data_IF_748721389152
#
_entry.id   IF_748721389152
#
_cell.length_a   1.000
_cell.length_b   1.000
_cell.length_c   1.000
_cell.angle_alpha   90.00
_cell.angle_beta   90.00
_cell.angle_gamma   90.00
#
_symmetry.space_group_name_H-M   'P 1'
#
loop_
_entity.id
_entity.type
_entity.pdbx_description
1 polymer ?
#
# COMPACT_ATOMS: atom_id res chain seq x y z
N UNK A 1 15.10 23.21 -15.10
CA UNK A 1 13.67 23.97 -15.16
C UNK A 1 14.20 24.70 -13.91
N UNK A 2 13.12 25.67 -14.13
CA UNK A 2 12.58 26.53 -13.10
C UNK A 2 10.75 26.09 -13.00
N UNK A 3 10.53 26.07 -11.59
CA UNK A 3 8.95 25.72 -11.21
C UNK A 3 9.04 27.33 -11.56
N UNK A 4 8.44 28.05 -12.26
CA UNK A 4 7.86 29.29 -12.16
C UNK A 4 6.79 29.88 -11.67
N UNK A 5 6.11 29.42 -11.47
CA UNK A 5 5.00 29.79 -10.38
C UNK A 5 5.22 29.24 -8.78
N UNK A 6 5.90 28.42 -8.38
CA UNK A 6 6.03 27.98 -6.73
C UNK A 6 7.47 28.44 -6.28
N UNK A 7 7.39 28.67 -5.75
CA UNK A 7 8.41 28.78 -4.09
C UNK A 7 8.86 27.72 -3.78
N UNK A 8 9.49 26.52 -4.09
CA UNK A 8 9.27 25.31 -3.28
C UNK A 8 9.99 25.85 -1.69
N UNK A 9 11.06 26.16 -1.36
CA UNK A 9 11.83 26.56 -0.51
C UNK A 9 10.63 27.05 1.08
N UNK A 10 10.00 28.30 0.54
CA UNK A 10 8.56 28.92 0.79
C UNK A 10 7.02 28.04 1.16
N UNK A 11 6.84 27.12 0.59
CA UNK A 11 6.68 26.24 0.76
C UNK A 11 6.85 24.79 1.79
N UNK A 12 7.78 24.56 1.58
CA UNK A 12 8.33 23.81 2.38
C UNK A 12 8.65 24.50 3.78
N UNK A 13 9.06 25.10 4.35
CA UNK A 13 8.42 26.16 5.36
C UNK A 13 7.34 26.69 5.93
N UNK A 14 6.46 26.76 5.26
CA UNK A 14 4.92 26.33 5.58
C UNK A 14 4.27 25.17 6.03
N UNK A 15 4.80 24.19 5.32
CA UNK A 15 4.30 22.59 5.24
C UNK A 15 5.80 21.73 6.68
N UNK A 16 6.06 22.83 7.38
CA UNK A 16 7.42 21.94 8.21
C UNK A 16 7.82 20.84 6.84
N UNK A 17 8.38 20.88 6.42
CA UNK A 17 8.99 19.44 5.33
C UNK A 17 10.76 20.17 5.01
N UNK A 18 11.34 19.45 5.81
CA UNK A 18 12.81 19.71 6.16
C UNK A 18 13.99 19.17 4.71
N UNK A 19 12.69 18.50 4.01
CA UNK A 19 13.43 18.44 2.57
C UNK A 19 12.42 17.21 1.40
N UNK A 20 13.00 17.46 0.32
CA UNK A 20 11.84 17.09 -0.56
C UNK A 20 12.83 17.03 -1.77
N UNK A 21 12.38 15.64 -2.84
CA UNK A 21 13.08 15.44 -3.94
C UNK A 21 11.78 15.89 -5.46
N UNK A 22 11.72 16.41 -6.24
CA UNK A 22 10.65 16.73 -7.23
C UNK A 22 11.55 16.21 -8.43
N UNK A 23 11.22 15.12 -9.08
CA UNK A 23 11.12 15.29 -10.59
C UNK A 23 9.92 15.42 -11.77
N UNK A 24 10.52 16.08 -12.66
CA UNK A 24 9.69 16.26 -13.95
C UNK A 24 10.29 15.39 -15.13
N UNK A 25 9.40 14.78 -15.92
CA UNK A 25 9.17 14.40 -16.87
C UNK A 25 8.90 14.33 -18.05
N UNK A 26 8.87 15.08 -19.11
CA UNK A 26 8.78 15.84 -19.96
C UNK A 26 9.49 15.37 -21.65
N UNK A 27 8.43 15.23 -22.34
CA UNK A 27 9.39 14.69 -23.80
C UNK A 27 10.67 14.23 -23.73
N UNK A 28 10.18 12.97 -23.01
CA UNK A 28 11.14 12.10 -23.19
C UNK A 28 12.37 12.37 -21.63
N UNK A 29 12.63 13.67 -21.39
CA UNK A 29 13.46 14.01 -20.84
C UNK A 29 13.23 14.23 -19.41
N UNK A 30 13.94 13.88 -18.42
CA UNK A 30 13.99 13.95 -16.76
C UNK A 30 14.73 14.99 -16.21
N UNK A 31 14.08 15.90 -15.71
CA UNK A 31 14.19 16.88 -14.67
C UNK A 31 14.87 16.83 -13.27
N UNK A 32 15.51 16.89 -12.12
CA UNK A 32 15.46 16.77 -10.71
C UNK A 32 16.17 17.98 -10.17
N UNK A 33 14.97 17.96 -9.43
CA UNK A 33 15.35 18.94 -8.11
C UNK A 33 15.22 18.93 -7.09
N UNK A 34 16.53 18.97 -6.46
CA UNK A 34 16.73 18.12 -4.47
C UNK A 34 16.67 19.89 -3.69
N UNK A 35 15.95 19.87 -2.59
CA UNK A 35 16.21 20.93 -1.49
C UNK A 35 16.48 20.27 -0.33
N UNK A 36 16.84 21.04 0.80
CA UNK A 36 16.93 20.60 1.95
C UNK A 36 17.71 19.26 2.58
N UNK A 37 17.56 18.62 4.03
CA UNK A 37 17.90 17.81 4.26
C UNK A 37 17.52 16.18 4.66
N UNK A 38 17.49 15.54 4.82
CA UNK A 38 16.82 14.04 4.86
C UNK A 38 16.54 14.12 6.56
N UNK A 39 17.48 14.53 7.36
CA UNK A 39 17.34 13.88 9.11
C UNK A 39 18.00 15.73 9.36
N UNK A 40 16.96 15.70 10.70
CA UNK A 40 16.84 16.71 11.17
C UNK A 40 18.41 16.36 12.35
N UNK A 41 18.96 17.71 12.61
CA UNK A 41 20.23 17.56 13.25
C UNK A 41 21.47 16.53 12.48
N UNK A 42 21.13 16.81 11.11
CA UNK A 42 22.24 16.33 10.22
C UNK A 42 22.17 16.85 8.88
N UNK A 43 23.79 17.05 8.73
CA UNK A 43 23.88 17.91 7.05
C UNK A 43 23.87 17.19 5.54
N UNK A 44 23.31 15.84 5.86
CA UNK A 44 22.89 15.26 4.79
C UNK A 44 22.00 15.82 4.05
N UNK A 45 21.96 16.10 3.17
CA UNK A 45 21.30 16.63 1.83
C UNK A 45 20.53 15.74 1.11
N UNK A 46 19.21 15.99 0.65
CA UNK A 46 18.55 15.61 -0.26
C UNK A 46 19.51 15.35 -1.65
N UNK A 47 19.38 14.35 -2.22
CA UNK A 47 20.10 13.96 -3.47
C UNK A 47 19.17 13.14 -4.24
N UNK A 48 19.31 13.21 -5.48
CA UNK A 48 18.53 12.07 -6.85
C UNK A 48 18.48 10.59 -6.10
N UNK A 49 19.31 10.05 -4.99
CA UNK A 49 19.53 9.03 -4.96
C UNK A 49 19.03 8.73 -3.26
N UNK A 50 18.66 9.78 -2.76
CA UNK A 50 17.83 9.65 -1.24
C UNK A 50 16.65 9.02 -1.21
N UNK A 51 16.19 7.91 -0.51
CA UNK A 51 15.40 7.05 -0.33
C UNK A 51 14.20 7.55 0.69
N UNK A 52 13.06 7.62 0.15
CA UNK A 52 11.96 8.19 0.82
C UNK A 52 10.82 6.81 0.75
N UNK A 53 10.12 6.54 2.18
CA UNK A 53 8.98 5.94 2.31
C UNK A 53 8.20 5.83 0.89
N UNK A 54 7.54 4.89 -0.23
CA UNK A 54 7.08 5.53 -0.74
C UNK A 54 5.31 5.45 -0.46
N UNK A 55 5.26 5.32 0.74
CA UNK A 55 3.91 4.80 1.25
C UNK A 55 2.52 4.27 0.59
N UNK A 56 1.86 4.83 0.48
CA UNK A 56 -0.06 4.86 -0.85
C UNK A 56 0.67 5.23 -1.60
N UNK A 57 1.71 5.00 -2.45
CA UNK A 57 1.82 5.33 -4.02
C UNK A 57 2.77 3.61 -4.00
N UNK A 58 2.95 3.35 -3.75
CA UNK A 58 2.97 1.69 -3.98
C UNK A 58 1.95 0.81 -4.10
N UNK A 59 0.70 1.56 -3.58
CA UNK A 59 -0.63 0.43 -4.44
C UNK A 59 -0.78 0.60 -5.92
N UNK A 60 0.19 1.54 -6.25
CA UNK A 60 0.18 1.71 -7.86
C UNK A 60 0.61 0.61 -8.28
N UNK A 61 2.01 0.37 -7.66
CA UNK A 61 3.25 -0.87 -8.10
C UNK A 61 1.94 -2.16 -7.68
N UNK A 62 1.65 -2.75 -6.47
CA UNK A 62 0.78 -3.31 -6.63
C UNK A 62 -0.24 -3.75 -7.15
N UNK A 63 -1.35 -2.96 -8.25
CA UNK A 63 -1.99 -2.85 -8.96
C UNK A 63 -1.51 -3.55 -10.30
N UNK A 64 -0.29 -3.15 -10.26
CA UNK A 64 0.45 -3.00 -12.09
C UNK A 64 0.47 -4.62 -11.67
N UNK A 65 1.70 -5.14 -10.69
CA UNK A 65 1.56 -6.51 -10.23
C UNK A 65 0.56 -7.75 -10.41
N UNK A 66 -0.40 -7.19 -9.79
CA UNK A 66 -1.86 -7.97 -10.22
C UNK A 66 -2.05 -8.36 -11.57
N UNK A 67 -2.34 -7.05 -12.53
CA UNK A 67 -2.40 -7.25 -13.74
C UNK A 67 -1.76 -8.15 -14.52
N UNK A 68 0.06 -8.00 -14.12
CA UNK A 68 0.46 -8.87 -14.79
C UNK A 68 0.30 -10.51 -14.27
N UNK A 69 -0.27 -10.95 -13.23
CA UNK A 69 0.02 -11.65 -12.77
C UNK A 69 -1.65 -12.47 -13.19
N UNK A 70 -2.81 -11.39 -13.51
CA UNK A 70 -3.92 -11.83 -14.55
C UNK A 70 -3.45 -12.41 -15.81
N UNK A 71 -2.58 -11.76 -16.33
CA UNK A 71 -1.92 -12.00 -17.72
C UNK A 71 -1.58 -13.47 -17.84
N UNK A 72 -0.81 -13.41 -16.58
CA UNK A 72 -0.24 -15.12 -16.34
C UNK A 72 -1.15 -16.32 -16.14
N UNK A 73 -2.50 -16.06 -15.54
CA UNK A 73 -3.51 -17.02 -15.99
C UNK A 73 -3.49 -17.19 -14.09
N UNK A 74 -2.78 -16.77 -12.95
CA UNK A 74 -2.55 -17.22 -11.77
C UNK A 74 -3.88 -16.28 -11.00
N UNK A 75 -4.09 -14.88 -11.55
CA UNK A 75 -5.34 -14.49 -10.86
C UNK A 75 -6.61 -14.06 -11.65
N UNK A 76 -7.62 -14.01 -11.06
CA UNK A 76 -8.86 -13.64 -11.34
C UNK A 76 -9.11 -12.12 -10.70
N UNK A 77 -10.12 -11.18 -11.19
CA UNK A 77 -10.48 -9.74 -10.71
C UNK A 77 -11.78 -9.76 -10.31
N UNK A 78 -12.29 -11.59 -10.64
CA UNK A 78 -14.03 -11.21 -10.13
C UNK A 78 -14.48 -12.68 -9.51
N UNK A 79 -13.32 -13.79 -9.28
CA UNK A 79 -13.07 -14.73 -8.36
C UNK A 79 -13.21 -14.19 -6.83
N UNK A 80 -13.87 -14.79 -6.23
CA UNK A 80 -13.69 -15.16 -4.59
C UNK A 80 -12.70 -15.48 -4.23
N UNK A 81 -11.48 -14.59 -3.89
CA UNK A 81 -10.31 -14.61 -2.94
C UNK A 81 -9.69 -15.31 -2.34
N UNK A 82 -10.85 -16.06 -1.37
CA UNK A 82 -10.55 -17.05 -0.77
C UNK A 82 -10.84 -18.45 -1.65
N UNK A 83 -10.79 -18.77 -3.06
CA UNK A 83 -10.24 -19.98 -3.85
C UNK A 83 -8.73 -19.89 -3.61
N UNK A 84 -7.98 -18.76 -3.43
CA UNK A 84 -6.59 -18.47 -3.91
C UNK A 84 -5.92 -18.63 -2.66
N UNK A 85 -6.05 -17.70 -1.91
CA UNK A 85 -5.83 -18.04 -0.39
C UNK A 85 -5.82 -19.23 0.33
N UNK A 86 -4.74 -19.72 1.02
CA UNK A 86 -4.13 -20.17 1.28
C UNK A 86 -4.28 -20.52 2.99
N UNK A 87 -2.86 -19.59 3.18
CA UNK A 87 -2.42 -19.41 4.29
C UNK A 87 -3.38 -18.85 4.91
N UNK A 88 -3.99 -18.25 5.03
CA UNK A 88 -4.99 -17.34 5.68
C UNK A 88 -6.35 -16.82 5.02
N UNK A 89 -7.57 -16.67 5.30
CA UNK A 89 -8.30 -16.70 4.41
C UNK A 89 -9.37 -15.32 5.22
N UNK A 90 -9.83 -14.48 4.47
CA UNK A 90 -10.97 -13.84 4.68
C UNK A 90 -11.87 -14.52 5.17
N UNK A 91 -12.65 -14.30 6.72
CA UNK A 91 -13.45 -14.78 7.29
C UNK A 91 -14.59 -14.70 6.61
N UNK A 92 -15.55 -15.90 6.86
CA UNK A 92 -16.33 -15.34 6.34
C UNK A 92 -18.05 -14.81 7.74
N UNK A 93 -18.54 -13.89 7.13
CA UNK A 93 -19.70 -13.24 7.88
C UNK A 93 -20.91 -13.28 7.11
N UNK A 94 -22.06 -12.50 7.99
CA UNK A 94 -22.82 -11.94 7.41
C UNK A 94 -22.91 -11.18 6.21
N UNK A 95 -21.84 -10.37 6.29
CA UNK A 95 -21.77 -9.48 5.06
C UNK A 95 -21.50 -10.00 3.67
N UNK A 96 -20.70 -11.47 3.49
CA UNK A 96 -20.38 -11.92 2.30
C UNK A 96 -21.28 -13.43 2.03
N UNK A 97 -22.24 -13.41 2.06
CA UNK A 97 -23.01 -14.21 2.51
C UNK A 97 -23.89 -14.40 0.74
N UNK A 98 -24.36 -13.37 0.23
CA UNK A 98 -24.43 -13.20 -0.92
C UNK A 98 -23.61 -12.53 -1.83
N UNK A 99 -22.54 -11.76 -1.36
CA UNK A 99 -21.10 -11.18 -2.13
C UNK A 99 -19.50 -11.63 -1.41
N UNK A 100 -19.34 -12.12 -2.44
CA UNK A 100 -17.66 -12.70 -1.82
C UNK A 100 -16.57 -11.60 -2.32
N UNK A 101 -15.81 -11.45 -1.69
CA UNK A 101 -14.56 -10.25 -1.42
C UNK A 101 -13.60 -10.90 -2.50
N UNK A 102 -13.51 -10.26 -3.76
CA UNK A 102 -12.94 -10.27 -4.99
C UNK A 102 -11.53 -9.47 -4.97
N UNK A 103 -11.05 -9.97 -6.08
CA UNK A 103 -9.59 -9.11 -6.11
C UNK A 103 -10.14 -7.45 -6.54
N UNK A 104 -11.06 -7.71 -7.91
CA UNK A 104 -11.32 -6.19 -8.09
C UNK A 104 -11.95 -5.34 -7.07
N UNK A 105 -12.95 -5.76 -5.98
CA UNK A 105 -13.31 -4.91 -4.76
C UNK A 105 -12.44 -4.10 -3.81
N UNK A 106 -11.67 -5.52 -3.58
CA UNK A 106 -9.94 -5.30 -2.91
C UNK A 106 -9.17 -3.81 -3.72
N UNK A 107 -9.17 -4.31 -4.84
CA UNK A 107 -7.90 -2.70 -5.71
C UNK A 107 -8.73 -1.31 -5.53
N UNK A 108 -10.29 -1.66 -5.45
CA UNK A 108 -11.04 -0.57 -5.60
C UNK A 108 -11.77 0.12 -4.31
N UNK A 109 -10.93 -0.50 -3.66
CA UNK A 109 -11.43 -0.08 -1.72
C UNK A 109 -12.89 -0.08 -1.60
N UNK A 110 -13.17 -1.25 -1.76
CA UNK A 110 -14.63 -1.47 -1.82
C UNK A 110 -15.25 -2.80 -1.00
N UNK A 111 -13.99 -3.53 -0.82
CA UNK A 111 -14.60 -5.04 -0.37
C UNK A 111 -15.52 -5.19 0.82
N UNK A 112 -15.89 -4.01 1.65
CA UNK A 112 -16.35 -4.01 2.87
C UNK A 112 -15.31 -4.13 3.80
N UNK A 113 -13.74 -4.26 3.54
CA UNK A 113 -12.44 -4.34 4.69
C UNK A 113 -12.60 -2.92 5.08
N UNK A 114 -12.46 -2.66 6.32
CA UNK A 114 -12.37 -1.25 6.96
C UNK A 114 -11.08 -1.32 8.04
N UNK A 115 -9.87 -0.29 7.84
CA UNK A 115 -8.86 -0.29 8.75
C UNK A 115 -8.82 0.11 10.20
N UNK A 116 -8.76 -0.30 11.13
CA UNK A 116 -8.56 -0.46 12.41
C UNK A 116 -8.41 1.11 12.74
N UNK A 117 -9.39 1.51 13.72
CA UNK A 117 -8.61 2.63 14.01
C UNK A 117 -7.17 2.35 14.98
N UNK A 118 -6.11 3.62 14.43
CA UNK A 118 -4.65 3.02 14.98
C UNK A 118 -3.80 2.39 14.46
N UNK A 119 -3.96 1.57 13.47
CA UNK A 119 -3.41 0.14 12.92
C UNK A 119 -3.32 0.81 11.58
N UNK A 120 -1.54 0.40 11.07
CA UNK A 120 -0.84 0.68 10.15
C UNK A 120 -0.03 1.94 10.16
N UNK A 121 0.29 2.37 11.38
CA UNK A 121 0.97 3.00 11.53
C UNK A 121 2.93 3.00 10.77
N UNK A 122 3.89 3.74 11.26
CA UNK A 122 4.79 3.81 10.30
C UNK A 122 5.75 2.63 11.10
N UNK A 123 6.41 1.60 9.69
CA UNK A 123 7.58 0.87 10.35
C UNK A 123 8.26 1.02 11.47
N UNK A 124 8.67 0.39 12.57
CA UNK A 124 9.38 1.03 13.31
C UNK A 124 10.57 -0.26 12.96
N UNK A 125 11.66 0.36 12.87
CA UNK A 125 12.79 -0.62 12.76
C UNK A 125 13.57 -1.68 13.83
N UNK A 126 12.65 -0.98 15.54
CA UNK A 126 12.84 -1.83 16.37
C UNK A 126 12.27 -2.93 16.55
N UNK A 127 11.25 -3.04 16.14
CA UNK A 127 10.15 -4.38 16.07
C UNK A 127 10.36 -5.08 15.02
N UNK A 128 10.61 -4.47 13.47
CA UNK A 128 10.74 -5.30 12.17
C UNK A 128 9.33 -5.55 11.69
N UNK A 129 9.64 -6.13 10.51
CA UNK A 129 8.46 -6.66 9.37
C UNK A 129 7.52 -7.50 10.35
N UNK A 130 6.17 -7.89 10.24
CA UNK A 130 5.51 -8.80 10.58
C UNK A 130 5.26 -9.88 10.06
N UNK A 131 4.85 -10.97 10.22
CA UNK A 131 4.37 -11.64 9.07
C UNK A 131 3.06 -11.05 8.67
N UNK A 132 2.40 -11.24 7.74
CA UNK A 132 1.53 -10.78 7.15
C UNK A 132 0.09 -11.05 7.45
N UNK A 133 0.24 -12.84 7.55
CA UNK A 133 -0.75 -13.80 8.40
C UNK A 133 -1.26 -13.28 9.71
N UNK A 134 -0.19 -12.97 10.91
CA UNK A 134 -0.01 -12.43 12.06
C UNK A 134 -0.57 -10.91 11.74
N UNK A 135 -0.52 -10.18 11.10
CA UNK A 135 -0.56 -9.03 11.03
C UNK A 135 -2.54 -8.94 10.57
N UNK A 136 -2.63 -9.96 9.53
CA UNK A 136 -4.05 -10.15 9.44
C UNK A 136 -5.02 -10.84 9.92
N UNK A 137 -4.44 -11.39 10.76
CA UNK A 137 -4.89 -12.26 12.40
C UNK A 137 -5.24 -10.87 13.55
N UNK A 138 -4.75 -9.77 13.57
CA UNK A 138 -4.96 -8.81 14.23
C UNK A 138 -3.36 -9.13 15.57
N UNK A 139 -2.66 -9.75 14.98
CA UNK A 139 -1.58 -10.01 16.41
C UNK A 139 -0.51 -9.56 16.45
N UNK A 140 -0.58 -8.18 15.47
CA UNK A 140 0.84 -7.50 15.95
C UNK A 140 0.60 -6.16 16.01
N UNK A 141 1.91 -5.15 16.47
CA UNK A 141 1.54 -3.84 16.91
C UNK A 141 1.13 -3.01 15.86
N UNK A 142 1.15 -3.17 14.98
CA UNK A 142 0.58 -2.33 13.56
C UNK A 142 -0.87 -2.84 13.66
N UNK A 143 -1.63 -3.63 13.44
CA UNK A 143 -3.10 -4.14 13.76
C UNK A 143 -3.17 -5.10 15.08
N UNK A 144 -4.06 -4.69 15.32
CA UNK A 144 -4.44 -5.11 16.84
C UNK A 144 -6.05 -5.75 17.04
N UNK A 145 -6.44 -6.27 16.17
CA UNK A 145 -7.98 -6.65 15.80
C UNK A 145 -7.52 -7.68 14.67
N UNK A 146 -8.65 -8.67 14.16
CA UNK A 146 -8.37 -9.51 13.41
C UNK A 146 -9.23 -8.74 12.31
N UNK A 147 -8.78 -8.73 10.86
CA UNK A 147 -9.16 -7.95 9.44
C UNK A 147 -10.41 -8.64 9.25
N UNK A 148 -11.93 -8.28 9.04
CA UNK A 148 -12.69 -8.68 8.48
C UNK A 148 -13.78 -7.66 7.76
N UNK A 149 -14.58 -8.68 7.22
CA UNK A 149 -15.84 -7.92 6.26
C UNK A 149 -16.48 -6.94 7.15
N UNK A 150 -16.92 -5.87 7.12
CA UNK A 150 -17.55 -4.87 7.78
C UNK A 150 -19.01 -4.28 7.01
N UNK A 151 -18.88 -4.72 6.00
CA UNK A 151 -20.48 -4.21 5.22
C UNK A 151 -20.28 -5.23 3.73
N UNK A 152 -21.37 -5.26 3.49
CA UNK A 152 -21.73 -5.71 2.08
C UNK A 152 -20.26 -5.31 1.15
N UNK A 153 -19.94 -6.24 0.37
CA UNK A 153 -18.79 -5.55 -1.05
C UNK A 153 -19.70 -5.11 -1.81
N UNK A 154 -18.67 -3.89 -2.29
CA UNK A 154 -19.22 -2.99 -3.17
C UNK A 154 -20.63 -1.79 -2.83
N UNK A 155 -20.93 -1.85 -1.51
CA UNK A 155 -22.28 -1.32 -1.24
C UNK A 155 -21.57 0.37 -0.52
N UNK A 156 -20.29 0.14 0.04
CA UNK A 156 -19.47 1.39 0.62
C UNK A 156 -18.22 1.59 -0.55
N UNK A 157 -17.36 2.94 -0.30
CA UNK A 157 -16.09 3.37 -0.26
C UNK A 157 -15.56 3.32 0.55
N UNK A 158 -14.18 2.66 1.04
CA UNK A 158 -13.35 3.04 2.31
C UNK A 158 -11.80 2.55 2.08
N UNK A 159 -11.25 3.52 2.01
CA UNK A 159 -9.87 3.66 1.74
C UNK A 159 -9.27 2.45 2.73
N UNK A 160 -8.39 1.77 2.26
CA UNK A 160 -8.05 0.07 3.02
C UNK A 160 -6.97 -0.03 2.90
N UNK A 161 -6.09 -0.15 3.81
CA UNK A 161 -4.66 -0.68 3.77
C UNK A 161 -4.30 -2.15 4.20
N UNK A 162 -5.51 -2.52 4.78
CA UNK A 162 -5.67 -4.24 5.20
C UNK A 162 -6.82 -4.81 3.91
N UNK A 163 -6.95 -3.70 2.95
CA UNK A 163 -7.39 -4.39 1.23
C UNK A 163 -6.35 -4.79 0.95
N UNK A 164 -5.24 -4.17 0.91
CA UNK A 164 -4.11 -3.95 0.29
C UNK A 164 -3.03 -5.38 0.91
N UNK A 165 -2.74 -5.58 2.11
CA UNK A 165 -2.59 -6.49 2.89
C UNK A 165 -3.11 -7.93 2.41
N UNK A 166 -4.07 -7.82 2.55
CA UNK A 166 -4.65 -9.11 1.77
C UNK A 166 -4.26 -9.65 0.51
N UNK A 167 -4.26 -8.92 -0.63
CA UNK A 167 -3.91 -8.54 -1.79
C UNK A 167 -2.24 -9.06 -2.22
N UNK A 168 -1.50 -8.56 -1.14
CA UNK A 168 -0.21 -9.20 -0.95
C UNK A 168 -0.04 -10.52 -0.33
N UNK A 169 -0.97 -11.03 0.77
CA UNK A 169 -1.42 -12.36 0.80
C UNK A 169 -1.22 -13.19 -0.02
N UNK A 170 -2.33 -12.83 -0.98
CA UNK A 170 -2.90 -13.07 -2.31
C UNK A 170 -1.61 -14.04 -3.16
N UNK A 171 -1.09 -12.55 -3.51
CA UNK A 171 -0.12 -12.89 -4.25
C UNK A 171 1.35 -13.87 -3.66
N UNK A 172 1.57 -13.66 -2.30
CA UNK A 172 2.06 -14.86 -1.95
C UNK A 172 2.02 -16.11 -1.72
N UNK A 173 0.47 -16.38 -1.71
CA UNK A 173 -0.01 -17.56 -1.60
C UNK A 173 0.20 -18.25 -3.76
N UNK A 174 -0.58 -17.00 -4.43
CA UNK A 174 -0.14 -17.79 -5.56
C UNK A 174 1.16 -17.76 -6.20
N UNK A 175 1.98 -17.49 -5.75
CA UNK A 175 3.35 -17.15 -6.30
C UNK A 175 4.46 -18.29 -5.89
N UNK A 176 3.75 -18.40 -4.15
CA UNK A 176 4.50 -19.29 -3.15
C UNK A 176 5.83 -18.61 -3.50
N UNK A 177 6.09 -17.57 -3.22
CA UNK A 177 7.10 -16.14 -3.02
C UNK A 177 7.11 -15.34 -2.27
N UNK A 178 7.93 -15.16 -1.62
CA UNK A 178 7.38 -13.83 -0.33
C UNK A 178 7.64 -12.60 -1.59
N UNK A 179 6.50 -11.25 -1.30
CA UNK A 179 6.66 -10.73 -1.93
C UNK A 179 6.95 -9.61 -2.74
N UNK A 180 8.51 -9.48 -1.97
CA UNK A 180 9.36 -9.12 -2.64
C UNK A 180 10.20 -9.22 -3.31
N UNK A 181 9.97 -11.04 -3.93
CA UNK A 181 10.38 -11.53 -4.73
C UNK A 181 9.73 -11.88 -6.03
N UNK A 182 8.44 -11.12 -6.23
CA UNK A 182 7.57 -11.41 -7.08
C UNK A 182 7.77 -10.30 -8.63
#
# INVERSE_FOLDING_TARGET
MKIKNVNIKERMKHHNVNGVSIVLIESGNKYTENYGILEEKSDRKVTENSIFSACSISKFLTGIMVLKLIGEGLLDLDENVNKRLVTWKVPENEFTKNKKVTLRNLLCHQSGIKDAEGSFSELNSNIGIPSMVELLEGKTSYCKIPIEVQCEPESEFHYSDAGYCIIQQLIEDVTNRPYYHV
#
